data_IF_337590648439
#
_entry.id   IF_337590648439
#
_cell.length_a   1.000
_cell.length_b   1.000
_cell.length_c   1.000
_cell.angle_alpha   90.00
_cell.angle_beta   90.00
_cell.angle_gamma   90.00
#
_symmetry.space_group_name_H-M   'P 1'
#
loop_
_entity.id
_entity.type
_entity.pdbx_description
1 polymer ?
#
# COMPACT_ATOMS: atom_id res chain seq x y z
N UNK A 1 -7.26 9.34 -23.51
CA UNK A 1 -6.89 8.74 -21.92
C UNK A 1 -5.39 7.93 -22.43
N UNK A 2 -4.92 8.28 -21.60
CA UNK A 2 -3.35 8.46 -21.40
C UNK A 2 -3.61 6.59 -20.42
N UNK A 3 -3.34 5.73 -20.96
CA UNK A 3 -2.56 4.32 -20.14
C UNK A 3 -1.71 3.99 -19.49
N UNK A 4 -1.84 3.18 -18.43
CA UNK A 4 -0.77 2.78 -17.72
C UNK A 4 -0.63 1.21 -17.43
N UNK A 5 0.26 0.67 -17.46
CA UNK A 5 0.13 -0.98 -17.04
C UNK A 5 0.18 -0.98 -15.24
N UNK A 6 -0.92 -1.74 -14.54
CA UNK A 6 -1.28 -1.40 -13.46
C UNK A 6 -0.76 -2.18 -12.77
N UNK A 7 0.52 -3.28 -13.24
CA UNK A 7 1.61 -3.82 -12.33
C UNK A 7 2.57 -2.68 -11.51
N UNK A 8 2.82 -1.35 -12.72
CA UNK A 8 3.61 0.07 -12.60
C UNK A 8 2.79 0.91 -11.22
N UNK A 9 1.56 0.73 -11.74
CA UNK A 9 0.56 1.27 -10.91
C UNK A 9 0.34 0.59 -9.47
N UNK A 10 -0.06 -0.75 -9.12
CA UNK A 10 0.43 -1.44 -8.26
C UNK A 10 1.50 -1.49 -7.33
N UNK A 11 2.41 -1.63 -7.47
CA UNK A 11 4.13 -1.17 -6.86
C UNK A 11 4.25 -0.08 -6.79
N UNK A 12 3.43 1.16 -7.45
CA UNK A 12 3.71 2.58 -6.78
C UNK A 12 2.66 2.63 -5.89
N UNK A 13 1.76 2.53 -5.80
CA UNK A 13 0.32 2.30 -4.60
C UNK A 13 1.16 1.37 -3.37
N UNK A 14 1.58 0.31 -3.15
CA UNK A 14 2.44 -0.52 -2.05
C UNK A 14 3.63 0.35 -1.74
N UNK A 15 4.21 0.50 -2.60
CA UNK A 15 5.59 1.45 -2.38
C UNK A 15 5.15 3.06 -1.95
N UNK A 16 4.45 3.64 -2.32
CA UNK A 16 3.86 5.14 -1.63
C UNK A 16 3.48 4.57 -0.34
N UNK A 17 2.13 3.38 0.20
CA UNK A 17 1.85 3.15 1.35
C UNK A 17 2.98 3.13 2.50
N UNK A 18 4.02 2.71 2.14
CA UNK A 18 4.86 1.53 3.04
C UNK A 18 5.82 3.22 3.90
N UNK A 19 6.25 3.85 2.16
CA UNK A 19 6.82 4.99 2.52
C UNK A 19 5.86 6.43 3.16
N UNK A 20 5.12 6.70 3.11
CA UNK A 20 3.99 7.54 3.89
C UNK A 20 3.73 7.24 5.14
N UNK A 21 3.39 6.08 5.47
CA UNK A 21 3.05 5.36 6.49
C UNK A 21 4.11 5.13 7.27
N UNK A 22 5.20 4.55 7.50
CA UNK A 22 6.16 5.06 8.19
C UNK A 22 6.86 6.42 8.10
N UNK A 23 6.76 7.17 7.34
CA UNK A 23 7.27 8.36 7.58
C UNK A 23 6.12 9.31 8.64
N UNK A 24 4.99 9.34 8.44
CA UNK A 24 3.92 9.37 9.89
C UNK A 24 4.44 8.48 10.98
N UNK A 25 4.74 7.68 10.81
CA UNK A 25 5.29 7.10 12.44
C UNK A 25 6.67 8.05 12.97
N UNK A 26 7.33 7.70 11.83
CA UNK A 26 8.54 8.34 12.82
C UNK A 26 8.08 9.83 13.08
N UNK A 27 7.88 11.09 11.96
CA UNK A 27 7.52 12.21 12.48
C UNK A 27 6.49 12.50 13.75
N UNK A 28 5.22 11.40 13.83
CA UNK A 28 4.11 11.25 15.04
C UNK A 28 5.45 10.67 16.29
N UNK A 29 6.41 9.91 16.31
CA UNK A 29 7.07 10.15 17.24
C UNK A 29 8.18 10.59 17.39
N UNK A 30 8.45 11.57 16.44
CA UNK A 30 9.92 12.43 16.76
C UNK A 30 9.75 14.09 17.48
N UNK A 31 10.62 13.92 18.92
CA UNK A 31 10.29 15.31 19.64
C UNK A 31 11.30 16.40 19.16
N UNK A 32 11.87 16.23 18.13
CA UNK A 32 12.60 17.11 17.45
C UNK A 32 12.68 16.84 15.94
N UNK A 33 11.54 18.08 14.67
CA UNK A 33 11.23 17.75 13.68
C UNK A 33 12.52 17.85 12.42
N UNK A 34 13.39 18.26 13.41
CA UNK A 34 14.98 18.49 12.44
C UNK A 34 16.07 17.90 12.54
N UNK A 35 15.61 16.43 13.71
CA UNK A 35 16.42 15.22 13.84
C UNK A 35 16.43 14.12 12.84
N UNK A 36 17.77 14.73 11.71
CA UNK A 36 17.74 13.58 10.78
C UNK A 36 18.04 11.80 11.35
N UNK A 37 18.45 12.01 12.51
CA UNK A 37 19.28 10.40 12.65
C UNK A 37 18.32 9.67 13.13
N UNK A 38 16.61 9.92 12.91
CA UNK A 38 15.51 9.19 12.89
C UNK A 38 15.37 8.32 11.46
N UNK A 39 16.08 8.79 10.28
CA UNK A 39 15.95 8.44 9.17
C UNK A 39 16.90 7.51 9.03
N UNK A 40 18.18 7.15 9.60
CA UNK A 40 18.95 6.01 9.54
C UNK A 40 18.27 4.91 10.22
N UNK A 41 19.52 3.88 9.01
CA UNK A 41 18.91 2.83 8.72
C UNK A 41 18.43 1.67 10.25
N UNK A 42 19.57 2.16 11.45
CA UNK A 42 18.80 1.75 12.97
C UNK A 42 17.55 2.13 13.33
N UNK A 43 17.54 3.39 13.30
CA UNK A 43 16.43 3.78 13.64
C UNK A 43 14.85 3.35 12.65
N UNK A 44 15.25 3.72 11.76
CA UNK A 44 13.89 2.46 10.85
C UNK A 44 13.30 1.64 11.30
N UNK A 45 14.62 0.90 11.25
CA UNK A 45 14.40 -0.86 12.13
C UNK A 45 13.72 -0.60 12.66
N UNK A 46 13.65 0.15 14.17
CA UNK A 46 13.45 0.26 15.25
C UNK A 46 12.11 0.88 14.85
N UNK A 47 11.62 1.64 14.31
CA UNK A 47 10.28 1.65 14.33
C UNK A 47 9.55 0.94 13.48
N UNK A 48 9.86 0.08 12.43
CA UNK A 48 9.17 -1.11 11.94
C UNK A 48 8.69 -2.08 12.69
N UNK A 49 10.04 -2.35 13.70
CA UNK A 49 9.39 -3.62 14.40
C UNK A 49 8.78 -3.23 15.43
N UNK A 50 9.36 -2.07 16.23
CA UNK A 50 7.64 -1.67 17.20
C UNK A 50 6.28 -1.15 16.65
N UNK A 51 6.13 -1.26 15.64
CA UNK A 51 4.59 -0.91 14.94
C UNK A 51 4.41 -2.03 13.78
N UNK A 52 5.02 -3.33 13.87
CA UNK A 52 5.20 -4.41 12.71
C UNK A 52 3.82 -5.14 12.65
N UNK A 53 2.94 -4.87 13.11
CA UNK A 53 1.67 -5.50 13.44
C UNK A 53 0.84 -4.27 12.70
N UNK A 54 1.12 -3.01 12.81
CA UNK A 54 0.30 -1.81 12.54
C UNK A 54 0.69 -1.57 10.63
N UNK A 55 1.68 -2.14 10.06
CA UNK A 55 1.52 -2.19 9.34
C UNK A 55 0.78 -2.60 8.21
N UNK A 56 0.38 -4.31 8.19
CA UNK A 56 -1.00 -5.25 7.89
C UNK A 56 -2.16 -4.46 7.84
N UNK A 57 -2.37 -3.98 9.17
CA UNK A 57 -3.57 -3.88 9.14
C UNK A 57 -3.64 -2.69 8.56
N UNK A 58 -2.84 -1.81 8.81
CA UNK A 58 -3.67 0.06 8.28
C UNK A 58 -3.14 -0.31 6.61
N UNK A 59 -2.31 -1.40 5.98
CA UNK A 59 -2.62 -1.44 4.46
C UNK A 59 -3.54 -2.36 4.30
N UNK A 60 -4.27 -3.24 4.52
CA UNK A 60 -5.28 -3.87 4.82
C UNK A 60 -6.66 -2.86 4.22
N UNK A 61 -6.58 -2.00 5.18
CA UNK A 61 -7.82 -0.47 5.16
C UNK A 61 -7.44 -0.03 4.04
N UNK A 62 -6.33 0.85 4.04
CA UNK A 62 -6.50 1.98 2.99
C UNK A 62 -5.98 1.51 1.42
N UNK A 63 -5.31 0.19 1.09
CA UNK A 63 -5.38 -0.44 0.22
C UNK A 63 -6.41 -1.26 -0.37
N UNK A 64 -7.69 -1.36 0.20
CA UNK A 64 -8.61 -2.13 -0.19
C UNK A 64 -9.44 -1.09 -1.37
N UNK A 65 -9.67 -0.16 -0.92
CA UNK A 65 -10.12 1.45 -1.71
C UNK A 65 -9.54 1.17 -3.26
N UNK A 66 -8.23 1.52 -2.82
CA UNK A 66 -6.77 1.97 -3.95
C UNK A 66 -7.02 0.58 -5.04
N UNK A 67 -7.09 -0.51 -4.71
CA UNK A 67 -6.89 -2.13 -5.53
C UNK A 67 -8.21 -2.03 -6.21
N UNK A 68 -9.38 -1.99 -5.37
CA UNK A 68 -10.71 -2.27 -5.86
C UNK A 68 -10.95 -0.90 -6.94
N UNK A 69 -10.10 0.10 -6.78
CA UNK A 69 -10.81 1.31 -7.50
C UNK A 69 -9.72 0.78 -9.19
N UNK A 70 -8.77 0.11 -9.00
CA UNK A 70 -7.78 -0.49 -10.02
C UNK A 70 -8.58 -1.29 -11.02
N UNK A 71 -9.51 -2.51 -10.15
CA UNK A 71 -10.21 -3.39 -10.76
C UNK A 71 -11.32 -3.40 -11.08
N UNK A 72 -12.23 -2.87 -10.48
CA UNK A 72 -14.11 -2.55 -10.56
C UNK A 72 -14.30 -1.19 -10.96
N UNK A 73 -15.54 -1.17 -11.54
CA UNK A 73 -16.27 -0.12 -11.98
C UNK A 73 -16.46 0.74 -11.07
N UNK A 74 -16.32 2.01 -10.60
CA UNK A 74 -16.80 2.77 -9.75
C UNK A 74 -18.72 2.71 -8.71
N UNK A 75 -19.50 1.95 -10.44
CA UNK A 75 -20.94 1.75 -10.03
C UNK A 75 -21.04 0.66 -9.93
N UNK A 76 -20.31 -0.35 -10.16
CA UNK A 76 -20.39 -2.32 -9.56
C UNK A 76 -19.56 -2.21 -8.19
N UNK A 77 -18.53 -1.57 -7.73
CA UNK A 77 -17.75 -1.91 -6.47
C UNK A 77 -18.76 -2.10 -5.14
N UNK A 78 -19.53 -1.68 -5.15
CA UNK A 78 -20.74 -1.37 -3.58
C UNK A 78 -21.47 -2.48 -3.79
N UNK A 79 -22.23 -2.67 -5.15
CA UNK A 79 -22.99 -3.91 -5.70
C UNK A 79 -22.40 -5.41 -5.18
N UNK A 80 -21.27 -5.20 -6.16
CA UNK A 80 -20.48 -6.37 -5.68
C UNK A 80 -19.67 -7.39 -4.68
N UNK A 81 -19.86 -5.76 -3.69
CA UNK A 81 -19.08 -5.96 -2.64
C UNK A 81 -20.26 -6.30 -1.10
N UNK A 82 -21.43 -5.85 -1.75
CA UNK A 82 -22.54 -6.41 -0.74
C UNK A 82 -23.03 -7.74 -1.59
N UNK A 83 -22.70 -8.28 -2.45
CA UNK A 83 -23.27 -9.72 -2.69
C UNK A 83 -22.19 -10.21 -2.02
N UNK A 84 -20.80 -10.06 -2.21
CA UNK A 84 -20.01 -10.92 -1.29
C UNK A 84 -20.07 -11.17 -0.13
N UNK A 85 -20.24 -9.97 0.52
CA UNK A 85 -20.08 -9.98 2.18
C UNK A 85 -21.72 -10.94 2.35
N UNK A 86 -22.52 -11.16 1.68
CA UNK A 86 -23.50 -11.70 1.63
C UNK A 86 -23.47 -13.27 1.50
N UNK A 87 -23.03 -13.48 0.45
CA UNK A 87 -22.40 -15.21 0.69
C UNK A 87 -21.64 -15.50 1.60
N UNK A 88 -20.78 -14.56 2.20
CA UNK A 88 -19.28 -15.14 2.94
C UNK A 88 -19.97 -14.71 4.66
N UNK A 89 -20.90 -13.97 4.95
CA UNK A 89 -21.22 -13.69 5.92
C UNK A 89 -20.00 -12.69 6.92
N UNK A 90 -19.05 -12.65 7.45
CA UNK A 90 -18.03 -11.96 7.98
C UNK A 90 -16.97 -12.38 7.20
N UNK A 91 -16.66 -11.55 6.01
CA UNK A 91 -15.38 -11.96 5.66
C UNK A 91 -14.10 -11.03 5.96
N UNK A 92 -12.65 -12.03 6.36
CA UNK A 92 -11.77 -11.02 6.99
C UNK A 92 -11.22 -10.45 5.81
N UNK A 93 -10.20 -9.49 6.46
CA UNK A 93 -9.68 -8.92 5.48
C UNK A 93 -9.03 -9.10 4.85
N UNK A 94 -8.46 -10.79 4.40
CA UNK A 94 -7.54 -11.12 3.80
C UNK A 94 -8.57 -11.53 2.73
N UNK A 95 -9.57 -12.13 2.85
CA UNK A 95 -11.52 -12.25 2.02
C UNK A 95 -11.63 -10.87 1.13
N UNK A 96 -11.26 -9.75 2.05
CA UNK A 96 -11.69 -8.33 1.20
C UNK A 96 -10.65 -8.19 0.42
N UNK A 97 -9.02 -8.09 0.52
CA UNK A 97 -8.41 -7.86 -0.13
C UNK A 97 -8.58 -8.64 -1.25
N UNK A 98 -8.31 -9.85 -1.15
CA UNK A 98 -8.86 -10.90 -2.44
C UNK A 98 -10.01 -10.38 -3.12
N UNK A 99 -10.67 -9.92 -2.82
CA UNK A 99 -12.11 -9.09 -3.45
C UNK A 99 -11.75 -7.99 -4.14
N UNK A 100 -10.90 -7.07 -3.49
CA UNK A 100 -10.44 -6.05 -4.38
C UNK A 100 -9.00 -6.23 -5.40
N UNK A 101 -9.01 -7.33 -5.07
CA UNK A 101 -7.97 -7.54 -6.35
C UNK A 101 -8.68 -8.32 -7.36
N UNK A 102 -9.42 -8.99 -7.55
CA UNK A 102 -10.81 -9.59 -8.87
C UNK A 102 -9.73 -11.12 -8.88
N UNK A 103 -8.61 -10.90 -9.14
CA UNK A 103 -7.86 -11.73 -9.57
C UNK A 103 -6.57 -12.52 -9.02
N UNK A 104 -6.24 -13.84 -8.88
CA UNK A 104 -5.00 -14.85 -8.06
C UNK A 104 -4.02 -13.96 -8.44
N UNK A 105 -3.27 -13.80 -9.65
CA UNK A 105 -2.38 -13.29 -10.38
C UNK A 105 -2.29 -11.54 -9.71
N UNK A 106 -3.53 -10.89 -10.01
CA UNK A 106 -3.14 -9.39 -9.30
C UNK A 106 -2.87 -9.42 -7.66
N UNK A 107 -3.53 -10.36 -7.05
CA UNK A 107 -3.18 -10.54 -5.84
C UNK A 107 -2.43 -10.85 -5.24
N UNK A 108 -1.26 -12.26 -5.89
CA UNK A 108 0.00 -12.86 -5.86
C UNK A 108 0.86 -11.48 -6.33
N UNK A 109 0.83 -10.64 -7.37
CA UNK A 109 1.76 -9.51 -7.43
C UNK A 109 1.57 -8.72 -6.39
N UNK A 110 0.02 -8.48 -6.12
CA UNK A 110 0.15 -7.18 -4.70
C UNK A 110 0.79 -8.11 -3.07
N UNK A 111 1.00 -9.23 -3.09
CA UNK A 111 1.59 -9.78 -2.41
C UNK A 111 3.22 -9.62 -2.70
N UNK A 112 3.45 -10.43 -3.40
CA UNK A 112 4.87 -10.02 -3.67
C UNK A 112 5.59 -8.31 -3.41
N UNK A 113 4.70 -7.15 -4.06
CA UNK A 113 5.38 -6.04 -3.56
C UNK A 113 5.26 -5.65 -2.24
N UNK A 114 4.17 -6.08 -1.54
CA UNK A 114 3.87 -5.78 -0.24
C UNK A 114 5.01 -6.55 0.40
N UNK A 115 5.46 -7.61 0.28
CA UNK A 115 6.89 -8.60 1.08
C UNK A 115 8.30 -7.72 0.50
N UNK A 116 8.40 -7.60 -0.85
CA UNK A 116 9.57 -6.45 -1.16
C UNK A 116 9.84 -5.34 -0.26
N UNK A 117 8.58 -4.36 -0.36
CA UNK A 117 8.62 -3.27 0.60
C UNK A 117 8.37 -3.07 2.19
N UNK A 118 8.10 -4.44 2.32
CA UNK A 118 8.54 -4.55 4.28
C UNK A 118 9.87 -5.37 3.95
N UNK A 119 10.74 -5.90 2.92
CA UNK A 119 11.86 -6.66 3.59
C UNK A 119 13.09 -5.23 3.23
N UNK A 120 12.50 -4.46 2.27
CA UNK A 120 13.49 -3.07 2.60
C UNK A 120 13.69 -2.11 3.74
N UNK A 121 12.31 -1.71 4.50
CA UNK A 121 11.88 -1.24 5.50
C UNK A 121 12.78 -2.02 6.74
N UNK A 122 12.82 -3.43 7.03
CA UNK A 122 13.30 -4.69 7.40
C UNK A 122 14.88 -4.17 7.20
N UNK A 123 15.19 -4.46 6.50
CA UNK A 123 16.75 -3.76 6.27
C UNK A 123 17.07 -2.15 6.23
N UNK A 124 16.48 -1.63 7.09
CA UNK A 124 16.41 -0.13 7.00
C UNK A 124 16.40 0.90 5.75
N UNK A 125 15.79 0.69 4.58
CA UNK A 125 15.84 1.06 3.58
C UNK A 125 14.52 2.12 3.36
N UNK A 126 14.31 3.36 4.03
CA UNK A 126 13.60 4.06 4.44
C UNK A 126 12.72 4.66 2.69
N UNK A 127 13.44 4.98 1.92
CA UNK A 127 13.34 5.35 0.79
C UNK A 127 14.18 4.28 -0.38
N UNK A 128 13.64 3.65 -1.15
CA UNK A 128 14.11 3.26 -2.52
C UNK A 128 14.67 3.69 -3.34
N UNK A 129 15.73 3.73 -3.95
CA UNK A 129 16.70 4.10 -4.76
C UNK A 129 15.65 3.80 -6.34
N UNK A 130 15.92 4.64 -7.52
CA UNK A 130 15.44 4.75 -8.50
C UNK A 130 15.72 3.19 -9.73
N UNK A 131 17.08 2.33 -8.99
CA UNK A 131 17.18 1.49 -9.88
C UNK A 131 16.40 0.13 -8.64
N UNK A 132 16.08 0.58 -7.33
CA UNK A 132 15.52 -0.76 -6.98
C UNK A 132 13.81 -0.24 -6.65
N UNK A 133 13.29 0.93 -7.12
CA UNK A 133 11.95 1.20 -7.59
C UNK A 133 11.78 0.35 -8.92
N UNK A 134 12.67 0.14 -10.03
CA UNK A 134 12.74 -0.38 -11.23
C UNK A 134 12.25 -1.76 -11.65
N UNK A 135 12.98 -2.29 -10.44
CA UNK A 135 12.55 -3.94 -10.11
C UNK A 135 11.33 -4.13 -9.82
N UNK A 136 10.26 -3.50 -9.59
CA UNK A 136 9.18 -4.16 -9.01
C UNK A 136 8.53 -5.42 -9.91
N UNK A 137 7.62 -6.32 -9.00
CA UNK A 137 6.91 -7.26 -9.61
C UNK A 137 6.06 -7.13 -10.79
N UNK A 138 6.78 -7.30 -11.96
CA UNK A 138 6.21 -7.12 -13.38
C UNK A 138 4.39 -8.53 -13.55
N UNK A 139 3.81 -7.76 -14.00
CA UNK A 139 2.64 -8.85 -14.45
C UNK A 139 1.49 -8.11 -15.40
N UNK A 140 1.90 -8.66 -16.82
CA UNK A 140 1.44 -7.79 -17.81
C UNK A 140 -0.35 -8.16 -17.65
N UNK A 141 -0.28 -9.48 -17.25
CA UNK A 141 -1.63 -10.26 -17.66
C UNK A 141 -2.64 -9.54 -16.28
N UNK A 142 -2.25 -8.57 -15.29
CA UNK A 142 -2.89 -7.39 -14.84
C UNK A 142 -3.78 -6.39 -15.77
N UNK A 143 -3.33 -5.99 -16.38
CA UNK A 143 -4.00 -5.38 -17.76
C UNK A 143 -3.15 -3.67 -17.42
N UNK A 144 -4.15 -2.65 -17.83
CA UNK A 144 -3.85 -1.27 -18.21
C UNK A 144 -5.11 -0.86 -17.38
N UNK A 145 -4.83 0.45 -16.87
CA UNK A 145 -5.91 1.69 -16.50
C UNK A 145 -6.07 2.90 -17.00
N UNK A 146 -6.36 3.96 -16.60
CA UNK A 146 -6.56 5.34 -16.82
C UNK A 146 -5.26 6.04 -16.14
N UNK A 147 -4.17 6.87 -16.56
CA UNK A 147 -3.24 7.46 -15.95
C UNK A 147 -4.10 8.37 -14.84
N UNK A 148 -4.97 9.17 -14.72
CA UNK A 148 -5.43 10.44 -13.86
C UNK A 148 -5.99 9.25 -12.81
N UNK A 149 -7.02 8.52 -13.05
CA UNK A 149 -7.11 7.47 -12.13
C UNK A 149 -5.99 7.01 -11.69
N UNK A 150 -4.94 6.55 -11.82
CA UNK A 150 -3.57 6.05 -10.81
C UNK A 150 -3.02 6.99 -10.10
N UNK A 151 -3.00 8.28 -11.08
CA UNK A 151 -2.36 9.24 -10.30
C UNK A 151 -3.06 10.06 -8.90
N UNK A 152 -5.08 9.64 -9.04
CA UNK A 152 -5.49 10.04 -8.00
C UNK A 152 -5.63 8.81 -6.63
N UNK A 153 -5.35 7.26 -7.42
CA UNK A 153 -5.26 6.10 -6.28
C UNK A 153 -3.82 6.77 -4.73
N UNK A 154 -3.09 6.96 -6.17
CA UNK A 154 -1.52 7.05 -5.18
C UNK A 154 -1.57 8.42 -4.57
N UNK A 155 -2.15 9.40 -4.66
CA UNK A 155 -2.28 10.49 -4.08
C UNK A 155 -2.97 10.22 -2.54
N UNK A 156 -3.88 9.43 -2.91
CA UNK A 156 -5.27 9.00 -2.20
C UNK A 156 -4.64 8.03 -0.82
N UNK A 157 -3.28 7.43 -1.15
CA UNK A 157 -2.83 6.51 -0.19
C UNK A 157 -1.69 6.97 0.37
N UNK A 158 -0.80 8.02 -0.44
CA UNK A 158 0.06 9.11 0.03
C UNK A 158 -0.32 9.90 1.05
N UNK A 159 -1.37 10.25 1.20
CA UNK A 159 -1.86 11.14 2.37
C UNK A 159 -2.55 10.40 3.59
N UNK A 160 -3.49 9.18 3.37
CA UNK A 160 -4.28 8.26 4.21
C UNK A 160 -3.20 7.36 5.25
N UNK A 161 -2.24 6.87 4.26
CA UNK A 161 -1.11 6.14 5.15
C UNK A 161 -0.03 7.37 5.82
N UNK A 162 0.08 8.39 5.31
CA UNK A 162 0.73 9.49 6.73
C UNK A 162 -0.33 9.94 7.97
N UNK A 163 -1.52 10.29 7.41
CA UNK A 163 -2.00 10.57 8.50
C UNK A 163 -2.09 9.64 9.27
N UNK A 164 -2.74 8.27 9.21
CA UNK A 164 -2.68 6.87 9.82
C UNK A 164 -1.34 6.63 10.38
N UNK A 165 -0.43 7.03 10.24
CA UNK A 165 1.21 6.49 10.69
C UNK A 165 1.12 7.56 12.06
N UNK A 166 0.85 8.75 11.13
CA UNK A 166 1.62 10.19 12.58
C UNK A 166 0.82 9.94 13.73
N UNK A 167 -0.77 8.91 13.51
CA UNK A 167 -1.38 8.85 14.61
C UNK A 167 -1.65 8.15 15.47
N UNK A 168 -0.92 6.90 15.28
CA UNK A 168 -0.41 5.91 15.58
C UNK A 168 0.31 6.30 17.36
N UNK A 169 -0.71 6.11 18.51
CA UNK A 169 -0.57 6.51 20.22
C UNK A 169 0.95 5.22 20.44
N UNK A 170 1.42 5.46 21.34
CA UNK A 170 2.38 4.94 22.03
C UNK A 170 1.25 4.11 22.87
#
# INVERSE_FOLDING_TARGET
MEKIEKDKVLSAVVRTFFKYFTLGIIEGSAEDATDMSVYEPKSVKQFVVKHFEKYSQTFNEEAFYAISRMNYLEEEVEEELQRFVSVNGSPSAMDLMRFACRTDEFYSTMVSEYKRNMELLLCGIFSATPEQASQYTRCNSIGNMPQDTAEAIINRIANKAYEKGKNIKE
#
